data_IF_076756205158
#
_entry.id   IF_076756205158
#
_cell.length_a   1.000
_cell.length_b   1.000
_cell.length_c   1.000
_cell.angle_alpha   90.00
_cell.angle_beta   90.00
_cell.angle_gamma   90.00
#
_symmetry.space_group_name_H-M   'P 1'
#
loop_
_entity.id
_entity.type
_entity.pdbx_description
1 polymer ?
#
# COMPACT_ATOMS: atom_id res chain seq x y z
N UNK A 1 -39.34 -25.16 17.56
CA UNK A 1 -38.01 -25.78 18.18
C UNK A 1 -37.03 -24.92 17.08
N UNK A 2 -36.67 -23.75 17.90
CA UNK A 2 -35.72 -22.68 17.44
C UNK A 2 -34.39 -23.08 17.84
N UNK A 3 -33.02 -23.35 17.44
CA UNK A 3 -31.66 -23.59 18.43
C UNK A 3 -31.31 -21.76 18.92
N UNK A 4 -31.53 -22.21 20.36
CA UNK A 4 -30.69 -21.23 21.17
C UNK A 4 -29.64 -20.82 20.69
N UNK A 5 -29.30 -19.25 20.93
CA UNK A 5 -28.06 -18.36 20.66
C UNK A 5 -26.66 -18.91 21.83
N UNK A 6 -25.65 -19.28 20.70
CA UNK A 6 -24.63 -19.32 21.12
C UNK A 6 -23.56 -18.37 21.08
N UNK A 7 -23.78 -17.10 21.50
CA UNK A 7 -22.48 -15.93 21.32
C UNK A 7 -21.54 -15.79 22.03
N UNK A 8 -21.00 -17.47 22.14
CA UNK A 8 -19.32 -16.89 23.16
C UNK A 8 -18.85 -16.27 22.10
N UNK A 9 -18.86 -15.39 22.71
CA UNK A 9 -18.13 -13.68 22.61
C UNK A 9 -16.74 -14.41 23.44
N UNK A 10 -15.36 -14.96 22.73
CA UNK A 10 -14.44 -15.48 22.78
C UNK A 10 -13.38 -13.91 23.01
N UNK A 11 -13.48 -13.23 24.07
CA UNK A 11 -12.93 -11.97 24.67
C UNK A 11 -11.59 -12.70 24.92
N UNK A 12 -10.26 -12.62 23.41
CA UNK A 12 -9.02 -12.93 23.64
C UNK A 12 -8.88 -12.23 24.30
N UNK A 13 -8.13 -12.25 25.73
CA UNK A 13 -7.52 -11.56 26.84
C UNK A 13 -5.83 -11.35 25.82
N UNK A 14 -5.79 -10.65 25.23
CA UNK A 14 -4.49 -10.08 24.44
C UNK A 14 -3.90 -9.53 26.34
N UNK A 15 -2.38 -9.95 26.20
CA UNK A 15 -1.81 -10.28 27.45
C UNK A 15 -0.56 -8.89 27.13
N UNK A 16 -1.28 -7.97 26.34
CA UNK A 16 -0.91 -6.42 26.20
C UNK A 16 -1.79 -5.56 27.48
N UNK A 17 -1.77 -5.82 28.42
CA UNK A 17 -2.96 -4.88 29.02
C UNK A 17 -2.60 -3.37 29.20
N UNK A 18 -3.26 -3.16 28.34
CA UNK A 18 -3.76 -1.49 28.32
C UNK A 18 -3.08 -0.25 28.73
N UNK A 19 -1.70 -0.43 28.54
CA UNK A 19 -0.66 0.64 28.90
C UNK A 19 -0.63 1.65 28.36
N UNK A 20 -1.87 2.16 27.58
CA UNK A 20 -1.74 3.37 27.09
C UNK A 20 -1.50 4.47 28.79
N UNK A 21 -0.60 5.07 28.71
CA UNK A 21 -0.81 5.80 29.82
C UNK A 21 -1.09 7.10 28.99
N UNK A 22 -2.11 7.51 29.60
CA UNK A 22 -2.88 8.42 28.87
C UNK A 22 -2.47 9.70 30.18
N UNK A 23 -1.95 10.63 28.65
CA UNK A 23 -1.51 11.94 29.22
C UNK A 23 -2.78 12.69 30.26
N UNK A 24 -2.21 12.91 31.71
CA UNK A 24 -3.03 13.62 32.34
C UNK A 24 -3.96 14.83 31.76
N UNK A 25 -2.40 15.59 31.12
CA UNK A 25 -2.58 17.18 30.41
C UNK A 25 -3.62 16.92 29.34
N UNK A 26 -3.66 15.92 28.49
CA UNK A 26 -4.07 16.02 27.06
C UNK A 26 -6.02 15.28 27.57
N UNK A 27 -5.86 14.89 28.76
CA UNK A 27 -7.67 14.11 29.31
C UNK A 27 -7.77 15.71 29.75
N UNK A 28 -7.78 16.17 30.72
CA UNK A 28 -7.99 17.51 31.70
C UNK A 28 -8.36 18.69 30.39
N UNK A 29 -7.35 18.58 29.08
CA UNK A 29 -8.18 19.21 28.41
C UNK A 29 -8.98 19.19 27.35
N UNK A 30 -9.69 17.84 27.14
CA UNK A 30 -10.24 17.17 26.52
C UNK A 30 -11.61 17.76 27.07
N UNK A 31 -11.67 17.42 28.54
CA UNK A 31 -12.81 17.30 29.32
C UNK A 31 -13.05 18.52 29.73
N UNK A 32 -12.19 19.65 29.76
CA UNK A 32 -12.46 21.51 29.70
C UNK A 32 -13.45 21.35 28.43
N UNK A 33 -12.90 20.81 27.41
CA UNK A 33 -13.25 21.00 26.09
C UNK A 33 -15.07 20.60 26.11
N UNK A 34 -15.48 19.76 26.06
CA UNK A 34 -16.32 19.06 26.25
C UNK A 34 -17.22 19.93 27.18
N UNK A 35 -16.64 20.30 28.93
CA UNK A 35 -17.48 21.16 29.81
C UNK A 35 -17.82 22.54 28.92
N UNK A 36 -16.83 23.25 28.16
CA UNK A 36 -17.09 24.55 27.21
C UNK A 36 -18.44 23.70 26.59
N UNK A 37 -18.25 22.55 25.45
CA UNK A 37 -19.63 22.22 24.71
C UNK A 37 -21.17 22.73 25.57
N UNK A 38 -21.18 21.65 26.51
CA UNK A 38 -21.97 21.41 27.45
C UNK A 38 -22.83 22.62 27.80
N UNK A 39 -21.91 23.65 28.66
CA UNK A 39 -22.61 24.79 29.37
C UNK A 39 -22.81 25.62 27.57
N UNK A 40 -22.63 25.81 26.58
CA UNK A 40 -23.50 26.13 25.59
C UNK A 40 -22.49 27.49 25.14
N UNK A 41 -21.02 27.64 26.34
CA UNK A 41 -20.21 28.84 26.03
C UNK A 41 -19.46 28.50 25.02
N UNK A 42 -20.11 28.02 23.71
CA UNK A 42 -18.63 27.75 22.63
C UNK A 42 -18.98 29.03 21.68
N UNK A 43 -18.02 30.15 21.76
CA UNK A 43 -17.71 31.12 21.14
C UNK A 43 -17.47 30.66 19.10
N UNK A 44 -17.88 31.70 18.43
CA UNK A 44 -18.16 31.25 16.74
C UNK A 44 -16.50 30.62 16.40
N UNK A 45 -15.51 30.79 17.55
CA UNK A 45 -14.29 30.96 16.80
C UNK A 45 -13.59 29.44 17.50
N UNK A 46 -14.68 28.72 18.15
CA UNK A 46 -13.90 27.15 18.80
C UNK A 46 -14.16 26.32 18.37
N UNK A 47 -14.55 26.11 16.89
CA UNK A 47 -14.18 25.06 15.53
C UNK A 47 -12.93 25.39 15.13
N UNK A 48 -12.91 26.32 14.76
CA UNK A 48 -11.67 26.64 13.86
C UNK A 48 -10.13 26.59 15.47
N UNK A 49 -10.79 26.96 16.31
CA UNK A 49 -9.45 26.82 17.46
C UNK A 49 -9.47 25.15 17.74
N UNK A 50 -10.37 24.11 18.04
CA UNK A 50 -10.00 22.75 17.59
C UNK A 50 -9.45 22.22 16.89
N UNK A 51 -9.78 22.96 15.32
CA UNK A 51 -9.07 22.05 14.27
C UNK A 51 -7.58 22.47 14.45
N UNK A 52 -7.29 23.90 14.44
CA UNK A 52 -5.84 24.48 15.14
C UNK A 52 -5.25 23.58 15.74
N UNK A 53 -5.68 22.66 17.13
CA UNK A 53 -5.64 21.77 17.63
C UNK A 53 -4.72 20.42 17.58
N UNK A 54 -5.70 20.36 16.59
CA UNK A 54 -5.67 18.92 16.03
C UNK A 54 -5.02 18.67 15.45
N UNK A 55 -4.44 20.20 14.22
CA UNK A 55 -3.20 20.11 13.21
C UNK A 55 -1.57 20.00 14.79
N UNK A 56 -2.14 20.75 15.38
CA UNK A 56 -0.87 21.00 16.44
C UNK A 56 -0.44 19.24 17.33
N UNK A 57 -1.62 18.62 17.49
CA UNK A 57 -1.39 17.17 17.85
C UNK A 57 -1.32 16.30 16.73
N UNK A 58 -1.42 16.52 15.53
CA UNK A 58 -1.01 15.95 14.66
C UNK A 58 0.29 16.03 14.12
N UNK A 59 0.69 17.03 14.32
CA UNK A 59 2.25 17.67 13.93
C UNK A 59 3.09 17.17 15.57
N UNK A 60 3.30 16.78 16.53
CA UNK A 60 3.61 16.73 17.30
C UNK A 60 3.40 14.87 17.36
N UNK A 61 2.61 14.27 17.33
CA UNK A 61 2.77 12.66 17.07
C UNK A 61 3.30 12.38 15.84
N UNK A 62 3.64 12.56 14.88
CA UNK A 62 4.27 13.17 13.66
C UNK A 62 6.02 13.29 14.17
N UNK A 63 6.63 13.93 14.75
CA UNK A 63 7.61 14.28 15.23
C UNK A 63 8.04 13.39 16.45
N UNK A 64 7.00 12.89 17.61
CA UNK A 64 7.09 11.64 18.13
C UNK A 64 7.47 10.54 18.23
N UNK A 65 6.68 10.15 16.66
CA UNK A 65 7.07 9.04 16.13
C UNK A 65 8.57 8.87 15.20
N UNK A 66 8.94 10.18 14.65
CA UNK A 66 10.10 10.18 13.78
C UNK A 66 10.88 9.99 14.79
N UNK A 67 11.10 10.41 16.30
CA UNK A 67 12.36 10.50 17.16
C UNK A 67 11.79 8.66 17.53
N UNK A 68 11.20 7.69 17.71
CA UNK A 68 10.79 6.78 17.77
C UNK A 68 10.95 5.72 17.28
N UNK A 69 11.21 6.29 15.40
CA UNK A 69 11.55 5.56 14.35
C UNK A 69 13.20 5.79 14.58
N UNK A 70 13.62 6.96 15.24
CA UNK A 70 15.41 7.26 15.11
C UNK A 70 15.86 6.03 16.21
N UNK A 71 15.09 5.85 16.97
CA UNK A 71 15.67 5.05 18.19
C UNK A 71 15.52 3.19 17.90
N UNK A 72 14.90 2.94 16.94
CA UNK A 72 14.93 1.27 16.27
C UNK A 72 16.21 1.19 15.35
N UNK A 73 16.77 0.19 16.51
CA UNK A 73 17.96 0.09 15.32
C UNK A 73 17.90 -0.41 13.91
N UNK A 74 17.01 -0.83 13.49
CA UNK A 74 16.25 -1.22 11.92
C UNK A 74 16.97 -0.06 11.04
N UNK A 75 16.39 1.31 11.58
CA UNK A 75 15.97 2.87 10.78
C UNK A 75 17.32 3.28 11.38
N UNK A 76 18.17 2.96 11.82
CA UNK A 76 19.46 3.27 12.20
C UNK A 76 20.94 2.70 10.91
N UNK A 77 20.57 1.73 10.61
CA UNK A 77 21.24 1.27 9.51
C UNK A 77 21.11 2.35 8.44
N UNK A 78 23.03 2.11 7.46
CA UNK A 78 23.01 3.23 6.48
C UNK A 78 21.91 2.69 5.76
N UNK A 79 21.73 3.68 4.74
CA UNK A 79 21.30 3.33 3.67
C UNK A 79 21.17 2.36 2.71
N UNK A 80 22.38 2.28 2.18
CA UNK A 80 23.05 1.36 1.52
C UNK A 80 22.54 -0.25 1.96
N UNK A 81 22.35 -0.41 3.19
CA UNK A 81 22.05 -2.00 3.52
C UNK A 81 20.40 -1.77 3.60
N UNK A 82 19.73 -0.59 3.99
CA UNK A 82 18.61 -0.69 4.01
C UNK A 82 17.91 -0.60 2.20
N UNK A 83 18.66 -0.43 1.48
CA UNK A 83 18.62 -0.33 -0.22
C UNK A 83 18.28 -2.35 -0.81
N UNK A 84 19.97 -2.93 0.55
CA UNK A 84 20.32 -4.43 -0.34
C UNK A 84 19.18 -4.60 0.28
N UNK A 85 18.70 -4.63 1.32
CA UNK A 85 17.28 -5.11 1.50
C UNK A 85 15.37 -4.81 1.70
N UNK A 86 15.51 -3.77 0.14
CA UNK A 86 14.61 -3.35 -0.32
C UNK A 86 15.11 -4.26 -1.64
N UNK A 87 16.28 -4.60 -2.26
CA UNK A 87 16.50 -5.94 -3.66
C UNK A 87 15.86 -6.92 -2.97
N UNK A 88 16.26 -7.93 -1.93
CA UNK A 88 15.24 -8.73 -1.59
C UNK A 88 13.89 -8.73 -1.46
N UNK A 89 13.61 -7.75 -0.95
CA UNK A 89 11.90 -7.54 -0.60
C UNK A 89 11.03 -7.22 -2.36
N UNK A 90 11.45 -6.85 -3.33
CA UNK A 90 11.45 -6.53 -4.59
C UNK A 90 10.86 -7.66 -4.98
N UNK A 91 12.10 -9.15 -5.36
CA UNK A 91 11.82 -10.12 -5.46
C UNK A 91 10.58 -11.17 -5.06
N UNK A 92 10.53 -11.13 -3.52
CA UNK A 92 10.19 -11.78 -2.92
C UNK A 92 8.18 -11.64 -2.57
N UNK A 93 8.70 -9.79 -2.69
CA UNK A 93 6.72 -8.88 -2.60
C UNK A 93 6.77 -8.03 -3.59
N UNK A 94 6.77 -8.29 -4.61
CA UNK A 94 6.33 -7.63 -5.78
C UNK A 94 4.70 -7.23 -5.49
N UNK A 95 4.49 -5.77 -6.34
CA UNK A 95 3.52 -5.58 -5.95
C UNK A 95 2.67 -6.11 -7.40
N UNK A 96 1.11 -6.82 -6.74
CA UNK A 96 0.40 -7.08 -7.97
C UNK A 96 -1.40 -6.71 -7.64
N UNK A 97 -1.66 -6.30 -8.60
CA UNK A 97 -3.46 -6.19 -8.92
C UNK A 97 -3.83 -7.21 -9.62
N UNK A 98 -4.96 -7.52 -9.33
CA UNK A 98 -5.96 -8.59 -10.43
C UNK A 98 -7.23 -7.94 -10.49
N UNK A 99 -7.10 -7.47 -11.69
CA UNK A 99 -8.64 -7.10 -12.35
C UNK A 99 -9.32 -8.42 -12.62
N UNK A 100 -10.55 -8.19 -11.53
CA UNK A 100 -11.81 -9.61 -11.80
C UNK A 100 -12.57 -8.93 -12.89
N UNK A 101 -12.72 -9.99 -14.23
CA UNK A 101 -13.18 -10.32 -15.12
C UNK A 101 -14.41 -10.42 -14.96
N UNK A 102 -15.85 -10.15 -15.39
CA UNK A 102 -17.12 -11.06 -15.51
C UNK A 102 -16.89 -11.91 -16.63
N UNK A 103 -18.37 -12.33 -16.11
CA UNK A 103 -18.85 -13.44 -17.05
C UNK A 103 -19.00 -13.38 -18.95
N UNK A 104 -18.24 -11.75 -19.09
CA UNK A 104 -18.72 -11.45 -20.17
C UNK A 104 -17.44 -10.37 -20.95
N UNK A 105 -16.64 -10.62 -20.07
CA UNK A 105 -14.98 -10.61 -20.73
C UNK A 105 -14.57 -9.02 -20.07
N UNK A 106 -15.91 -8.62 -19.27
CA UNK A 106 -15.66 -6.92 -18.87
C UNK A 106 -15.19 -6.84 -17.66
N UNK A 107 -13.64 -5.88 -17.64
CA UNK A 107 -13.35 -5.55 -16.67
C UNK A 107 -14.89 -5.00 -14.88
N UNK A 108 -14.46 -5.79 -13.94
CA UNK A 108 -15.12 -5.28 -13.07
C UNK A 108 -14.56 -4.66 -12.15
N UNK A 109 -15.16 -3.26 -12.45
CA UNK A 109 -14.54 -1.91 -11.99
C UNK A 109 -14.04 -1.84 -10.63
N UNK A 110 -15.17 -2.78 -9.91
CA UNK A 110 -15.49 -2.48 -8.56
C UNK A 110 -14.93 -3.51 -7.37
N UNK A 111 -14.04 -4.36 -8.22
CA UNK A 111 -13.09 -5.21 -6.57
C UNK A 111 -11.46 -6.01 -7.13
N UNK A 112 -11.29 -4.90 -7.88
CA UNK A 112 -9.50 -4.93 -8.10
C UNK A 112 -9.12 -5.12 -6.54
N UNK A 113 -8.82 -6.38 -6.31
CA UNK A 113 -7.81 -6.62 -4.59
C UNK A 113 -6.06 -6.25 -5.48
N UNK A 114 -5.78 -5.34 -4.73
CA UNK A 114 -4.48 -4.91 -4.78
C UNK A 114 -3.70 -4.91 -3.58
N UNK A 115 -2.34 -5.30 -3.81
CA UNK A 115 -1.39 -5.83 -3.28
C UNK A 115 -0.46 -4.44 -3.61
N UNK A 116 -0.07 -4.02 -2.78
CA UNK A 116 0.83 -3.07 -2.74
C UNK A 116 2.66 -3.58 -2.47
N UNK A 117 2.70 -4.69 -2.14
CA UNK A 117 3.93 -4.99 -2.16
C UNK A 117 4.88 -4.42 -1.30
N UNK A 118 6.32 -4.35 -1.74
CA UNK A 118 7.15 -3.65 -1.05
C UNK A 118 6.78 -1.71 -1.01
N UNK A 119 5.63 -1.40 -2.18
CA UNK A 119 5.37 -0.17 -1.92
C UNK A 119 5.06 0.07 -0.45
N UNK A 120 4.44 -0.56 0.07
CA UNK A 120 3.84 -0.41 1.95
C UNK A 120 5.39 -0.47 2.58
N UNK A 121 6.21 -0.69 2.31
CA UNK A 121 7.73 -0.33 3.64
C UNK A 121 7.57 1.53 3.07
N UNK A 122 7.50 2.20 2.41
CA UNK A 122 7.33 3.42 2.45
C UNK A 122 6.42 4.08 2.97
N UNK A 123 5.31 3.24 3.95
CA UNK A 123 4.15 3.75 4.59
C UNK A 123 4.94 3.60 6.24
N UNK A 124 5.91 2.65 6.31
CA UNK A 124 6.10 2.73 7.64
C UNK A 124 6.90 3.57 8.43
N UNK A 125 8.18 4.36 7.74
CA UNK A 125 8.84 5.39 7.88
C UNK A 125 9.44 6.36 7.02
N UNK A 126 9.61 7.85 7.30
CA UNK A 126 10.19 8.55 6.59
C UNK A 126 11.66 8.07 5.48
N UNK A 127 12.25 7.38 6.60
CA UNK A 127 13.65 6.89 6.07
C UNK A 127 13.55 5.58 5.24
N UNK A 128 12.76 4.97 4.92
CA UNK A 128 12.53 4.13 4.10
C UNK A 128 12.05 4.54 2.51
N UNK A 129 10.72 5.64 3.06
CA UNK A 129 10.53 6.53 1.93
C UNK A 129 11.29 7.06 1.31
N UNK A 130 12.70 7.23 1.68
CA UNK A 130 12.87 8.41 1.09
C UNK A 130 14.32 7.59 0.67
N UNK A 131 14.73 6.22 0.82
CA UNK A 131 15.41 5.24 -0.11
C UNK A 131 14.22 4.87 -0.94
N UNK A 132 13.35 4.45 -0.89
CA UNK A 132 12.58 3.90 -2.29
C UNK A 132 12.25 4.83 -2.96
N UNK A 133 11.64 6.55 -2.84
CA UNK A 133 11.80 6.87 -3.60
C UNK A 133 13.33 7.57 -4.72
N UNK A 134 14.59 7.67 -4.02
CA UNK A 134 15.49 7.62 -4.90
C UNK A 134 15.70 6.77 -5.55
N UNK A 135 15.53 5.33 -5.55
CA UNK A 135 15.06 4.37 -6.76
C UNK A 135 14.35 4.60 -7.35
N UNK A 136 14.73 5.15 -8.80
CA UNK A 136 13.97 5.80 -9.99
C UNK A 136 13.51 4.17 -10.98
N UNK A 137 14.82 3.42 -10.91
CA UNK A 137 14.58 2.14 -11.69
C UNK A 137 13.35 1.18 -11.24
N UNK A 138 13.09 1.11 -10.06
CA UNK A 138 12.63 0.08 -9.31
C UNK A 138 11.06 0.61 -9.18
N UNK A 139 10.86 2.05 -9.43
CA UNK A 139 9.46 2.54 -10.07
C UNK A 139 9.13 2.26 -11.26
N UNK A 140 10.16 2.11 -12.27
CA UNK A 140 10.08 1.86 -12.79
C UNK A 140 9.56 0.35 -13.80
N UNK A 141 9.99 -0.62 -13.21
CA UNK A 141 10.32 -1.76 -13.53
C UNK A 141 9.08 -1.95 -13.08
N UNK A 142 7.72 -1.10 -11.60
CA UNK A 142 6.56 -1.32 -11.42
C UNK A 142 5.36 -1.15 -12.28
N UNK A 143 5.74 0.04 -13.24
CA UNK A 143 4.43 1.03 -13.68
C UNK A 143 3.42 -0.24 -14.62
N UNK A 144 3.40 -1.21 -14.83
CA UNK A 144 2.88 -2.27 -15.38
C UNK A 144 2.49 -3.37 -14.29
N UNK A 145 2.52 -3.78 -12.83
CA UNK A 145 2.27 -4.42 -11.66
C UNK A 145 0.87 -4.05 -11.15
N UNK A 146 0.52 -2.63 -11.67
CA UNK A 146 -0.41 -2.12 -11.06
C UNK A 146 -1.69 -1.59 -11.56
N UNK A 147 -3.25 -2.41 -11.87
CA UNK A 147 -4.06 -2.03 -12.79
C UNK A 147 -4.91 -0.63 -12.56
N UNK A 148 -4.60 0.12 -11.68
CA UNK A 148 -4.72 1.01 -11.44
C UNK A 148 -4.35 2.26 -12.20
N UNK A 149 -5.00 3.19 -13.23
CA UNK A 149 -4.49 3.91 -13.59
C UNK A 149 -3.81 5.73 -13.11
N UNK A 150 -4.91 5.99 -12.19
CA UNK A 150 -4.49 6.79 -11.33
C UNK A 150 -2.70 6.51 -10.11
N UNK A 151 -2.83 4.74 -9.62
CA UNK A 151 -1.62 4.60 -9.48
C UNK A 151 -0.28 4.97 -10.20
N UNK A 152 -0.60 4.05 -11.72
CA UNK A 152 0.18 4.43 -12.61
C UNK A 152 0.54 5.57 -13.02
N UNK A 153 -0.22 6.47 -13.00
CA UNK A 153 0.60 8.15 -13.14
C UNK A 153 1.30 8.70 -11.99
N UNK A 154 1.11 8.46 -11.00
CA UNK A 154 1.85 8.61 -9.87
C UNK A 154 3.30 7.74 -9.84
N UNK A 155 3.38 5.95 -10.25
CA UNK A 155 4.07 5.71 -10.42
C UNK A 155 5.00 6.23 -11.39
N UNK A 156 4.63 6.44 -12.50
CA UNK A 156 5.21 7.35 -13.59
C UNK A 156 6.17 8.55 -13.57
N UNK A 157 5.22 9.36 -12.39
CA UNK A 157 5.72 10.96 -11.86
C UNK A 157 7.07 9.95 -10.83
N UNK A 158 6.93 9.36 -10.08
CA UNK A 158 8.37 9.00 -10.03
C UNK A 158 9.07 8.06 -10.38
N UNK A 159 9.21 7.58 -11.66
CA UNK A 159 10.06 7.27 -12.49
C UNK A 159 11.13 8.15 -12.76
N UNK A 160 10.86 9.46 -12.99
CA UNK A 160 11.30 10.78 -13.76
C UNK A 160 12.03 10.27 -15.21
N UNK A 161 13.01 10.19 -15.49
CA UNK A 161 14.09 10.46 -16.80
C UNK A 161 14.21 8.83 -16.94
N UNK A 162 14.07 7.64 -15.99
CA UNK A 162 14.43 6.17 -15.75
C UNK A 162 13.73 5.64 -17.18
N UNK A 163 14.45 5.14 -17.82
CA UNK A 163 13.77 3.98 -18.80
C UNK A 163 12.67 2.76 -18.39
N UNK A 164 11.39 2.80 -19.25
CA UNK A 164 10.60 2.06 -18.64
C UNK A 164 11.09 0.18 -18.67
N UNK A 165 10.84 -0.46 -17.70
CA UNK A 165 10.94 -1.86 -18.00
C UNK A 165 8.75 -2.08 -18.05
N UNK A 166 8.45 -2.41 -19.47
CA UNK A 166 7.26 -3.03 -20.38
C UNK A 166 6.88 -4.69 -20.29
N UNK A 167 6.34 -5.44 -19.14
CA UNK A 167 6.66 -6.68 -19.29
C UNK A 167 5.07 -6.73 -19.60
N UNK A 168 4.92 -7.19 -20.64
CA UNK A 168 3.50 -7.92 -21.20
C UNK A 168 3.75 -9.68 -20.97
N UNK A 169 2.74 -9.94 -19.71
CA UNK A 169 2.26 -11.23 -19.07
C UNK A 169 1.07 -11.61 -19.82
N UNK A 170 1.54 -12.40 -21.34
CA UNK A 170 1.07 -13.37 -21.80
C UNK A 170 0.65 -14.45 -21.17
N UNK A 171 -0.78 -14.13 -20.01
CA UNK A 171 -1.54 -14.89 -19.24
C UNK A 171 -2.15 -15.84 -20.08
N UNK A 172 -1.13 -17.03 -20.75
CA UNK A 172 -2.25 -18.02 -21.46
C UNK A 172 -3.58 -19.13 -20.36
N UNK A 173 -4.41 -18.02 -19.89
CA UNK A 173 -5.73 -18.72 -19.74
C UNK A 173 -5.82 -18.96 -21.35
N UNK A 174 -6.38 -20.11 -21.88
CA UNK A 174 -7.05 -20.22 -23.29
C UNK A 174 -8.38 -19.82 -23.41
N UNK A 175 -8.30 -18.23 -22.76
CA UNK A 175 -9.77 -17.31 -23.09
C UNK A 175 -8.93 -17.28 -24.67
N UNK A 176 -10.00 -17.38 -25.60
CA UNK A 176 -9.77 -16.83 -27.09
C UNK A 176 -9.69 -15.18 -27.15
N UNK A 177 -7.86 -14.87 -27.49
CA UNK A 177 -7.81 -13.31 -27.35
C UNK A 177 -8.64 -12.86 -28.65
N UNK A 178 -9.43 -12.23 -28.18
CA UNK A 178 -10.50 -11.31 -28.99
C UNK A 178 -9.74 -10.34 -28.76
N UNK A 179 -9.13 -9.66 -30.23
CA UNK A 179 -8.49 -8.81 -30.75
C UNK A 179 -8.21 -7.07 -29.71
N UNK A 180 -9.75 -7.29 -29.53
CA UNK A 180 -10.34 -5.58 -28.70
C UNK A 180 -9.62 -5.48 -27.87
N UNK A 181 -9.33 -7.19 -26.76
CA UNK A 181 -8.79 -7.00 -25.58
C UNK A 181 -6.77 -6.06 -25.62
N UNK A 182 -6.75 -6.29 -26.60
CA UNK A 182 -4.69 -5.93 -26.94
C UNK A 182 -4.91 -4.05 -27.19
N UNK A 183 -6.14 -3.82 -27.24
CA UNK A 183 -6.00 -1.84 -26.63
C UNK A 183 -6.11 -1.98 -25.66
N UNK A 184 -5.14 -2.41 -24.42
CA UNK A 184 -4.67 -1.95 -23.16
C UNK A 184 -4.73 -0.31 -23.58
N UNK A 185 -5.59 0.26 -23.39
CA UNK A 185 -5.73 1.27 -22.66
C UNK A 185 -4.83 2.35 -22.63
N UNK A 186 -3.18 2.20 -23.15
CA UNK A 186 -2.54 3.28 -23.06
C UNK A 186 -3.53 4.53 -24.15
N UNK A 187 -4.42 4.90 -23.00
CA UNK A 187 -5.21 6.35 -23.53
C UNK A 187 -3.64 7.18 -23.92
N UNK A 188 -4.03 7.89 -24.73
CA UNK A 188 -2.70 8.54 -25.11
C UNK A 188 -1.86 9.52 -24.56
N UNK A 189 -1.25 8.45 -23.78
CA UNK A 189 0.15 9.26 -22.49
C UNK A 189 0.94 10.16 -23.49
N UNK A 190 0.78 11.05 -23.44
CA UNK A 190 1.98 11.93 -24.17
C UNK A 190 3.12 12.15 -22.96
N UNK A 191 4.01 11.02 -23.71
CA UNK A 191 5.73 10.40 -23.06
C UNK A 191 6.33 11.54 -23.38
N UNK A 192 6.79 12.10 -22.18
CA UNK A 192 7.72 13.29 -22.43
C UNK A 192 8.86 13.40 -23.30
N UNK A 193 8.94 14.15 -24.32
CA UNK A 193 9.68 13.83 -25.45
C UNK A 193 11.29 13.83 -25.49
N UNK A 194 11.34 13.72 -24.13
CA UNK A 194 13.33 12.76 -24.19
C UNK A 194 13.10 11.14 -23.18
N UNK A 195 12.22 10.64 -23.09
CA UNK A 195 12.30 9.55 -22.56
C UNK A 195 12.30 8.25 -23.48
N UNK A 196 13.77 8.15 -23.46
CA UNK A 196 14.34 6.56 -24.49
C UNK A 196 13.46 5.71 -23.59
N UNK A 197 12.64 5.15 -24.52
CA UNK A 197 11.83 3.87 -24.45
C UNK A 197 12.55 2.91 -24.58
N UNK A 198 13.38 1.60 -23.97
CA UNK A 198 13.97 1.01 -24.28
C UNK A 198 12.68 -0.27 -23.64
N UNK A 199 12.37 -0.66 -24.48
CA UNK A 199 11.63 -1.90 -24.95
C UNK A 199 12.33 -2.94 -24.49
N UNK A 200 12.38 -3.45 -23.39
CA UNK A 200 12.92 -4.92 -23.33
C UNK A 200 12.15 -6.03 -22.86
N UNK A 201 11.48 -6.47 -24.42
CA UNK A 201 11.23 -8.11 -24.28
C UNK A 201 11.68 -9.09 -23.08
N UNK A 202 11.35 -9.23 -22.41
CA UNK A 202 11.68 -10.51 -21.38
C UNK A 202 10.77 -11.45 -21.34
N UNK A 203 10.83 -12.82 -21.75
CA UNK A 203 10.01 -13.95 -22.39
C UNK A 203 10.07 -14.83 -21.18
N UNK A 204 9.27 -14.75 -20.05
CA UNK A 204 9.42 -15.62 -18.86
C UNK A 204 8.62 -16.68 -19.42
N UNK A 205 9.70 -18.28 -19.52
CA UNK A 205 8.45 -19.54 -20.24
C UNK A 205 8.15 -19.48 -18.80
N UNK A 206 6.65 -19.96 -18.91
CA UNK A 206 6.21 -20.82 -17.58
C UNK A 206 7.25 -21.91 -16.62
N UNK A 207 8.33 -21.88 -15.70
CA UNK A 207 8.74 -22.58 -15.11
C UNK A 207 7.36 -23.97 -15.19
N UNK A 208 8.47 -25.29 -15.59
CA UNK A 208 7.36 -26.59 -15.66
C UNK A 208 7.15 -26.95 -14.12
N UNK A 209 5.97 -26.41 -13.33
CA UNK A 209 6.13 -26.88 -12.14
C UNK A 209 5.55 -28.42 -11.93
N UNK A 210 6.56 -29.47 -11.63
CA UNK A 210 6.70 -30.68 -11.24
C UNK A 210 5.06 -31.33 -10.68
N UNK A 211 4.73 -31.85 -11.54
CA UNK A 211 3.38 -32.38 -11.44
C UNK A 211 3.81 -34.09 -10.34
N UNK A 212 3.49 -33.91 -9.32
CA UNK A 212 3.03 -35.01 -8.21
C UNK A 212 4.22 -34.90 -6.87
N UNK A 213 3.02 -35.08 -6.13
CA UNK A 213 3.04 -36.58 -5.69
C UNK A 213 1.79 -36.41 -5.04
N UNK A 214 0.26 -36.89 -4.80
CA UNK A 214 -0.86 -36.67 -4.25
C UNK A 214 -0.81 -37.87 -3.16
N UNK A 215 -0.83 -37.47 -1.89
CA UNK A 215 -0.64 -38.21 -0.67
C UNK A 215 -2.32 -38.42 -0.07
N UNK A 216 -2.62 -39.71 -0.50
CA UNK A 216 -4.18 -39.93 -0.07
C UNK A 216 -4.39 -40.21 1.48
N UNK A 217 -5.09 -40.03 2.02
CA UNK A 217 -5.15 -39.95 2.97
C UNK A 217 -6.79 -40.48 3.24
N UNK A 218 -7.19 -41.85 3.05
CA UNK A 218 -8.48 -42.13 3.23
C UNK A 218 -8.90 -42.27 5.31
N UNK A 219 -9.86 -42.12 5.44
CA UNK A 219 -10.47 -42.11 6.68
C UNK A 219 -10.28 -43.53 7.69
#
# INVERSE_FOLDING_TARGET
MLPDDADGAVHANLPYGNMYVWHPDISARMQQSRDAMRSGRVGMDFRASLLDESRRLAHASRELRRLCNDSVPLLRMPPEIIDYIIDYLVVDWSPFGTTKIDQHGLPLDVCAVVSLGWITLGHVCHRFRGVLLGRRQLWASTVCSIPSSRAREQILSRCGDEPLDLRADYSSAGALIHPAAMAFGCGAYTIPRHSRICLVFSVRTPSSGNAGVGHNCHP
#
